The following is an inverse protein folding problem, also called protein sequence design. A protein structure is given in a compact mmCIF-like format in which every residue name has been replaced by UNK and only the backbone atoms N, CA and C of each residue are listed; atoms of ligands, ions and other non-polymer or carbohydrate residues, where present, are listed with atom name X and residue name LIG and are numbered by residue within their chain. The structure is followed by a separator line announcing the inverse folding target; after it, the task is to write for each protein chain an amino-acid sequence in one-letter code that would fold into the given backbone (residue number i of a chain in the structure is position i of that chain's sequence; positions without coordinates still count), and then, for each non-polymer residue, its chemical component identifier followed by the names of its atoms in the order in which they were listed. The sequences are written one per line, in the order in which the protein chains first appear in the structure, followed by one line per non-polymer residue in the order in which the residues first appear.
data_IF_993875560329
#
_entry.id   IF_993875560329
#
_cell.length_a   1.000
_cell.length_b   1.000
_cell.length_c   1.000
_cell.angle_alpha   90.00
_cell.angle_beta   90.00
_cell.angle_gamma   90.00
#
_symmetry.space_group_name_H-M   'P 1'
#
loop_
_entity.id
_entity.type
_entity.pdbx_description
1 polymer ?
#
# COMPACT_ATOMS: atom_id res chain seq x y z
N UNK A 1 16.20 13.69 -0.12
CA UNK A 1 15.02 12.61 -0.11
C UNK A 1 15.36 11.51 1.17
N UNK A 2 14.30 11.45 1.78
CA UNK A 2 14.10 11.34 3.21
C UNK A 2 13.04 10.32 3.46
N UNK A 3 14.12 8.81 3.68
CA UNK A 3 13.15 7.43 4.13
C UNK A 3 12.91 7.80 5.60
N UNK A 4 12.02 8.15 6.00
CA UNK A 4 11.31 8.27 7.14
C UNK A 4 10.48 6.87 7.90
N UNK A 5 11.19 6.23 7.83
CA UNK A 5 10.91 4.77 9.08
C UNK A 5 9.90 5.52 10.08
N UNK A 6 8.65 5.01 9.96
CA UNK A 6 8.20 5.44 11.53
C UNK A 6 7.44 3.86 11.71
N UNK A 7 7.45 3.18 12.78
CA UNK A 7 6.55 2.48 13.46
C UNK A 7 6.68 1.20 12.71
N UNK A 8 7.24 0.13 13.50
CA UNK A 8 6.82 -1.06 13.09
C UNK A 8 6.37 -1.89 11.71
N UNK A 9 7.20 -1.69 11.04
CA UNK A 9 7.75 -2.01 9.86
C UNK A 9 6.78 -1.72 8.68
N UNK A 10 7.05 -0.26 8.87
CA UNK A 10 5.98 0.49 7.68
C UNK A 10 7.22 1.67 7.15
N UNK A 11 7.21 2.29 6.27
CA UNK A 11 7.95 2.97 5.06
C UNK A 11 7.18 4.03 4.82
N UNK A 12 7.80 5.36 5.29
CA UNK A 12 7.09 6.31 4.80
C UNK A 12 8.02 7.51 3.79
N UNK A 13 8.23 7.22 2.52
CA UNK A 13 9.22 7.89 1.49
C UNK A 13 8.84 9.85 1.44
N UNK A 14 9.08 10.09 2.03
CA UNK A 14 9.05 12.08 2.08
C UNK A 14 10.41 13.13 1.21
N UNK A 15 10.63 13.79 0.32
CA UNK A 15 10.77 14.16 -0.18
C UNK A 15 10.01 15.12 -1.45
N UNK A 16 10.55 15.81 -2.34
CA UNK A 16 10.47 16.48 -3.05
C UNK A 16 9.38 15.95 -4.83
N UNK A 17 9.04 15.79 -5.47
CA UNK A 17 8.82 15.63 -7.18
C UNK A 17 9.99 15.51 -7.56
N UNK A 18 10.31 14.58 -8.30
CA UNK A 18 11.05 13.99 -9.34
C UNK A 18 12.77 13.82 -8.23
N UNK A 19 12.16 13.17 -7.18
CA UNK A 19 13.43 12.97 -6.48
C UNK A 19 13.66 11.27 -6.76
N UNK A 20 13.13 10.61 -7.65
CA UNK A 20 13.06 9.12 -7.81
C UNK A 20 12.36 8.64 -6.80
N UNK A 21 11.47 8.56 -6.12
CA UNK A 21 10.81 7.92 -4.76
C UNK A 21 10.15 6.88 -5.57
N UNK A 22 9.35 7.02 -6.87
CA UNK A 22 9.02 5.87 -7.40
C UNK A 22 10.18 4.98 -7.95
N UNK A 23 10.97 5.29 -8.32
CA UNK A 23 12.17 4.24 -8.59
C UNK A 23 12.63 3.69 -7.82
N UNK A 24 12.47 4.11 -6.57
CA UNK A 24 13.03 3.47 -5.07
C UNK A 24 11.70 2.51 -4.84
N UNK A 25 10.64 3.00 -5.05
CA UNK A 25 9.35 2.43 -5.10
C UNK A 25 9.30 0.84 -5.57
N UNK A 26 9.47 0.68 -6.79
CA UNK A 26 9.90 -0.22 -7.98
C UNK A 26 10.60 -0.76 -7.81
N UNK A 27 12.12 -0.68 -6.60
CA UNK A 27 13.23 -1.11 -6.76
C UNK A 27 12.80 -2.02 -5.32
N UNK A 28 12.05 -1.24 -4.34
CA UNK A 28 11.24 -2.40 -3.30
C UNK A 28 10.86 -3.45 -4.02
N UNK A 29 10.02 -2.79 -4.64
CA UNK A 29 8.47 -4.10 -5.24
C UNK A 29 9.39 -5.20 -5.95
N UNK A 30 10.11 -5.09 -6.59
CA UNK A 30 11.35 -6.11 -7.50
C UNK A 30 11.79 -6.89 -6.17
N UNK A 31 12.29 -6.45 -5.49
CA UNK A 31 12.99 -7.12 -4.41
C UNK A 31 11.76 -7.74 -3.70
N UNK A 32 10.71 -7.53 -3.07
CA UNK A 32 9.86 -8.09 -2.48
C UNK A 32 9.35 -9.46 -3.82
N UNK A 33 9.03 -8.89 -4.46
CA UNK A 33 8.32 -9.65 -5.61
C UNK A 33 9.46 -11.10 -6.03
N UNK A 34 10.42 -11.14 -6.06
CA UNK A 34 11.76 -12.20 -6.14
C UNK A 34 11.68 -12.97 -4.47
N UNK A 35 11.22 -12.65 -3.50
CA UNK A 35 10.90 -13.41 -2.30
C UNK A 35 9.49 -14.06 -2.51
N UNK A 36 8.75 -13.23 -2.52
CA UNK A 36 7.19 -13.69 -2.51
C UNK A 36 7.51 -15.26 -3.63
N UNK A 37 8.21 -14.81 -4.94
CA UNK A 37 8.20 -16.22 -5.74
C UNK A 37 9.06 -17.04 -5.43
N UNK A 38 9.64 -17.04 -4.19
CA UNK A 38 10.12 -18.53 -3.75
C UNK A 38 9.52 -18.71 -2.31
N UNK A 39 8.56 -18.22 -1.79
CA UNK A 39 7.84 -18.58 -0.55
C UNK A 39 6.65 -17.95 -0.87
N UNK A 40 5.66 -19.01 -1.03
CA UNK A 40 4.33 -18.82 -1.13
C UNK A 40 3.32 -17.75 -0.14
N UNK A 41 4.25 -18.04 1.17
CA UNK A 41 3.87 -17.41 2.50
C UNK A 41 3.57 -16.04 2.28
N UNK A 42 4.96 -15.72 1.79
CA UNK A 42 5.26 -14.17 1.57
C UNK A 42 4.00 -13.54 1.16
N UNK A 43 3.69 -11.94 1.45
CA UNK A 43 2.47 -11.75 0.90
C UNK A 43 3.66 -10.92 -0.67
N UNK A 44 1.95 -10.91 -1.76
CA UNK A 44 2.66 -10.11 -2.84
C UNK A 44 2.38 -8.63 -2.62
N UNK A 45 3.37 -8.27 -3.26
CA UNK A 45 3.61 -6.55 -3.01
C UNK A 45 2.79 -6.37 -4.34
N UNK A 46 2.03 -5.07 -4.20
CA UNK A 46 1.25 -4.06 -5.24
C UNK A 46 1.32 -3.28 -5.32
N UNK A 47 1.44 -2.17 -6.24
CA UNK A 47 1.69 -0.91 -6.49
C UNK A 47 0.54 -0.60 -6.63
N UNK A 48 -0.29 0.35 -5.75
CA UNK A 48 -1.42 1.18 -5.90
C UNK A 48 -1.08 2.71 -5.58
N UNK A 49 -1.87 3.50 -6.63
CA UNK A 49 -2.17 5.01 -6.99
C UNK A 49 -2.96 5.41 -6.27
N UNK A 50 -2.99 6.47 -4.93
CA UNK A 50 -3.46 7.04 -4.35
C UNK A 50 -4.80 7.80 -4.87
N UNK A 51 -4.31 8.57 -6.13
CA UNK A 51 -4.84 9.87 -6.85
C UNK A 51 -6.28 8.95 -7.50
N UNK A 52 -6.69 7.86 -7.05
CA UNK A 52 -7.47 7.00 -7.72
C UNK A 52 -8.91 7.33 -6.56
N UNK A 53 -8.20 7.21 -4.85
CA UNK A 53 -9.06 7.30 -4.12
C UNK A 53 -9.84 8.83 -4.42
N UNK A 54 -10.82 8.69 -4.36
CA UNK A 54 -12.13 9.92 -4.84
C UNK A 54 -13.43 9.98 -3.65
N UNK A 55 -13.51 8.88 -2.75
CA UNK A 55 -14.83 9.14 -1.66
C UNK A 55 -14.48 8.68 -0.83
N UNK A 56 -14.33 10.03 0.52
CA UNK A 56 -13.82 9.73 1.88
C UNK A 56 -14.47 9.39 2.70
N UNK A 57 -15.86 8.68 2.27
CA UNK A 57 -16.61 7.77 3.13
C UNK A 57 -16.26 6.83 3.29
N UNK A 58 -15.73 6.04 1.82
CA UNK A 58 -15.58 4.62 1.61
C UNK A 58 -14.61 3.97 2.16
N UNK A 59 -14.58 3.07 3.12
CA UNK A 59 -13.63 2.31 3.67
C UNK A 59 -12.41 1.71 3.05
N UNK A 60 -11.25 2.11 3.28
CA UNK A 60 -9.85 2.30 2.49
C UNK A 60 -9.14 1.04 1.85
N UNK A 61 -9.66 -0.33 3.26
CA UNK A 61 -9.25 -1.79 2.59
C UNK A 61 -10.36 -2.26 1.03
N UNK A 62 -11.50 -1.62 1.49
CA UNK A 62 -13.27 -2.05 0.34
C UNK A 62 -12.44 -1.13 -1.08
N UNK A 63 -11.72 0.04 -1.09
CA UNK A 63 -11.56 0.47 -1.83
C UNK A 63 -10.01 0.41 -2.66
N UNK A 64 -9.05 -0.25 -1.72
CA UNK A 64 -7.82 -0.87 -2.44
C UNK A 64 -8.11 -2.63 -2.95
N UNK A 65 -9.20 -3.24 -2.46
CA UNK A 65 -9.53 -4.22 -3.16
C UNK A 65 -10.04 -3.79 -4.23
N UNK A 66 -11.18 -2.83 -4.25
CA UNK A 66 -11.55 -2.44 -5.66
C UNK A 66 -10.56 -1.80 -6.73
N UNK A 67 -10.06 -0.96 -6.20
CA UNK A 67 -8.12 -0.72 -7.36
C UNK A 67 -7.55 -1.91 -8.14
N UNK A 68 -7.17 -2.56 -6.99
CA UNK A 68 -6.06 -3.61 -7.16
C UNK A 68 -7.47 -4.49 -8.39
N UNK A 69 -8.28 -5.14 -7.96
CA UNK A 69 -9.14 -5.99 -8.87
C UNK A 69 -9.52 -5.25 -10.49
N UNK A 70 -9.78 -3.57 -10.36
CA UNK A 70 -10.02 -3.21 -11.97
C UNK A 70 -8.18 -3.15 -12.29
N UNK A 71 -7.35 -2.51 -11.48
CA UNK A 71 -5.77 -2.69 -12.28
C UNK A 71 -5.73 -3.85 -13.13
N UNK A 72 -6.24 -5.42 -12.37
CA UNK A 72 -5.74 -6.38 -12.58
C UNK A 72 -6.38 -7.11 -13.32
N UNK A 73 -7.54 -6.64 -13.32
CA UNK A 73 -8.89 -7.50 -14.14
C UNK A 73 -9.47 -8.56 -13.50
N UNK A 74 -9.02 -8.50 -11.83
CA UNK A 74 -9.43 -9.76 -11.14
C UNK A 74 -10.56 -9.92 -10.02
N UNK A 75 -11.51 -10.73 -10.23
CA UNK A 75 -12.72 -10.60 -9.24
C UNK A 75 -12.49 -9.80 -7.94
N UNK A 76 -13.33 -8.86 -7.54
CA UNK A 76 -13.30 -7.95 -6.69
C UNK A 76 -13.07 -9.16 -5.12
N UNK A 77 -14.31 -10.26 -5.25
CA UNK A 77 -14.37 -10.86 -4.04
C UNK A 77 -13.24 -11.46 -3.62
N UNK A 78 -12.22 -12.03 -4.44
CA UNK A 78 -10.65 -12.30 -4.40
C UNK A 78 -9.75 -11.40 -3.95
N UNK A 79 -9.67 -10.30 -4.52
CA UNK A 79 -8.76 -8.88 -3.82
C UNK A 79 -9.29 -8.90 -2.60
N UNK A 80 -10.93 -8.74 -2.13
CA UNK A 80 -11.17 -8.70 -0.70
C UNK A 80 -10.59 -9.93 -0.05
N UNK A 81 -10.54 -10.56 0.08
CA UNK A 81 -10.47 -12.52 0.45
C UNK A 81 -8.79 -12.33 0.76
N UNK A 82 -7.99 -11.77 -0.19
CA UNK A 82 -6.95 -11.87 -0.26
C UNK A 82 -6.26 -10.77 0.69
N UNK A 83 -6.59 -9.99 0.79
CA UNK A 83 -6.22 -8.25 1.81
C UNK A 83 -7.09 -9.06 3.03
N UNK A 84 -7.55 -9.09 3.32
CA UNK A 84 -8.60 -9.71 4.43
C UNK A 84 -7.51 -10.95 4.97
N UNK A 85 -6.44 -11.66 4.42
CA UNK A 85 -5.83 -12.51 4.94
C UNK A 85 -4.73 -12.12 4.80
N UNK A 86 -4.21 -10.55 4.96
CA UNK A 86 -2.99 -10.32 4.80
C UNK A 86 -1.84 -10.71 3.83
N UNK A 87 -2.41 -10.98 2.56
CA UNK A 87 -1.68 -11.51 1.37
C UNK A 87 -1.35 -10.90 0.44
N UNK A 88 -1.57 -9.50 0.18
CA UNK A 88 -1.51 -8.62 -0.28
C UNK A 88 -0.10 -7.20 0.53
N UNK A 89 0.79 -7.18 0.18
CA UNK A 89 1.37 -5.82 0.86
C UNK A 89 1.14 -4.35 0.02
N UNK A 90 0.92 -3.85 0.45
CA UNK A 90 0.11 -2.62 -0.78
C UNK A 90 1.21 -1.85 -0.47
N UNK A 91 1.99 -1.08 -1.51
CA UNK A 91 2.48 -0.04 -1.88
C UNK A 91 1.92 1.25 -2.63
N UNK A 92 2.03 2.27 -1.21
CA UNK A 92 1.14 2.90 -1.67
C UNK A 92 1.82 4.38 -2.35
N UNK A 93 1.75 4.84 -3.70
CA UNK A 93 2.03 5.93 -4.02
C UNK A 93 1.10 7.36 -4.75
N UNK A 94 1.63 9.03 -4.37
CA UNK A 94 0.86 9.57 -5.29
C UNK A 94 -0.02 10.44 -4.38
N UNK A 95 0.22 10.24 -3.01
CA UNK A 95 -0.54 11.08 -1.95
C UNK A 95 -0.97 12.33 -2.36
N UNK A 96 0.03 13.52 -2.89
CA UNK A 96 0.22 14.64 -3.32
C UNK A 96 -0.57 14.68 -4.33
N UNK A 97 -1.24 13.75 -5.24
CA UNK A 97 -1.92 13.75 -6.15
C UNK A 97 -3.79 13.37 -5.78
N UNK A 98 -3.76 13.23 -4.57
CA UNK A 98 -5.33 12.80 -4.11
C UNK A 98 -5.84 14.29 -3.86
N UNK A 99 -7.19 14.20 -5.19
CA UNK A 99 -8.33 15.55 -5.39
C UNK A 99 -7.77 16.32 -3.79
N UNK A 100 -7.79 17.29 -4.05
CA UNK A 100 -7.58 18.55 -3.35
C UNK A 100 -9.08 19.06 -1.84
N UNK A 101 -8.07 18.70 -0.99
CA UNK A 101 -8.84 18.55 0.26
C UNK A 101 -9.45 17.15 1.05
N UNK A 102 -8.97 16.39 0.10
CA UNK A 102 -9.44 14.85 0.76
C UNK A 102 -7.89 14.48 0.99
N UNK A 103 -6.74 14.99 1.05
CA UNK A 103 -5.65 14.18 1.36
C UNK A 103 -5.20 14.02 2.44
N UNK A 104 -5.94 14.69 4.00
CA UNK A 104 -5.75 14.25 5.35
C UNK A 104 -7.03 13.33 5.63
N UNK A 105 -8.27 13.30 4.42
CA UNK A 105 -9.40 12.01 5.38
C UNK A 105 -8.28 10.93 4.61
N UNK A 106 -8.09 10.65 3.61
CA UNK A 106 -6.61 9.56 2.72
C UNK A 106 -5.89 9.01 3.65
N UNK A 107 -5.19 10.09 4.29
CA UNK A 107 -4.14 9.44 5.61
C UNK A 107 -4.89 8.66 6.87
N UNK A 108 -5.81 9.70 7.11
CA UNK A 108 -6.86 8.99 8.12
C UNK A 108 -7.50 7.74 8.15
N UNK A 109 -7.82 7.91 6.86
CA UNK A 109 -8.57 6.14 6.71
C UNK A 109 -7.08 4.78 5.73
N UNK A 110 -6.24 5.74 5.56
CA UNK A 110 -4.98 4.81 5.28
C UNK A 110 -4.44 4.41 6.93
N UNK A 111 -4.45 5.31 8.01
CA UNK A 111 -4.04 5.01 9.26
C UNK A 111 -5.51 4.44 10.33
N UNK A 112 -6.20 4.38 9.90
CA UNK A 112 -7.86 3.68 10.34
C UNK A 112 -7.52 1.56 9.55
N UNK A 113 -7.11 1.85 8.73
CA UNK A 113 -6.61 0.23 7.70
C UNK A 113 -5.79 -0.15 8.26
N UNK A 114 -4.59 0.47 8.78
CA UNK A 114 -3.48 -0.20 9.03
C UNK A 114 -3.41 -0.73 10.87
N UNK A 115 -4.65 -0.08 11.48
CA UNK A 115 -4.96 -0.41 12.64
C UNK A 115 -5.77 -1.91 12.54
N UNK A 116 -6.02 -2.58 11.34
CA UNK A 116 -6.30 -3.66 12.18
C UNK A 116 -5.60 -4.71 10.88
N UNK A 117 -4.11 -4.38 10.63
CA UNK A 117 -3.54 -5.46 10.58
C UNK A 117 -2.58 -5.97 11.22
N UNK A 118 -2.69 -6.93 11.63
CA UNK A 118 -1.85 -7.58 12.81
C UNK A 118 -0.43 -6.98 12.43
N UNK A 119 0.89 -6.71 13.86
CA UNK A 119 2.00 -5.42 13.32
C UNK A 119 2.54 -6.97 12.90
N UNK A 120 4.16 -6.90 11.38
CA UNK A 120 5.05 -7.87 11.72
C UNK A 120 5.46 -8.03 12.77
N UNK A 121 5.84 -8.91 12.94
CA UNK A 121 6.88 -9.35 14.45
C UNK A 121 8.09 -8.77 14.04
N UNK A 122 8.55 -8.08 15.09
CA UNK A 122 10.01 -7.21 14.78
C UNK A 122 11.05 -8.35 14.32
N UNK A 123 11.78 -7.73 13.17
CA UNK A 123 12.62 -9.27 13.16
C UNK A 123 13.54 -9.35 14.00
N UNK A 124 13.78 -11.23 14.19
CA UNK A 124 14.88 -11.21 15.37
C UNK A 124 15.63 -10.53 15.28
N UNK A 125 16.18 -10.20 16.03
CA UNK A 125 17.78 -9.18 16.21
C UNK A 125 18.64 -10.50 15.56
#
# INVERSE_FOLDING_TARGET
MEIVTHFEGRFIMLGDPGLGKSTILFAIMHHLLQNARNDVNLPIPVLVNLSSWQDPKQQFQTWLAEQIAVTYQLPRQLMLDLITNDRIFPLLDGLNEVREGYQKRCIDAINLYLRLIPRLPAAPS
#
